data_IF_515028826672
#
_entry.id   IF_515028826672
#
_cell.length_a   1.000
_cell.length_b   1.000
_cell.length_c   1.000
_cell.angle_alpha   90.00
_cell.angle_beta   90.00
_cell.angle_gamma   90.00
#
_symmetry.space_group_name_H-M   'P 1'
#
loop_
_entity.id
_entity.type
_entity.pdbx_description
1 polymer ?
#
# COMPACT_ATOMS: atom_id res chain seq x y z
N UNK A 1 -16.08 28.79 9.85
CA UNK A 1 -14.79 28.74 9.48
C UNK A 1 -14.05 27.92 9.29
N UNK A 2 -13.89 27.49 7.95
CA UNK A 2 -13.06 26.03 7.83
C UNK A 2 -11.72 25.99 8.03
N UNK A 3 -11.14 25.20 7.84
CA UNK A 3 -9.50 24.95 7.82
C UNK A 3 -9.39 24.60 6.36
N UNK A 4 -9.14 25.60 5.59
CA UNK A 4 -8.55 25.56 3.96
C UNK A 4 -7.41 25.49 3.98
N UNK A 5 -6.47 24.72 3.24
CA UNK A 5 -5.31 24.47 3.00
C UNK A 5 -4.66 24.54 1.74
N UNK A 6 -4.24 25.25 0.71
CA UNK A 6 -3.93 25.11 -0.58
C UNK A 6 -3.43 23.79 -0.98
N UNK A 7 -3.02 23.27 -2.03
CA UNK A 7 -2.21 22.08 -2.67
C UNK A 7 -1.13 22.66 -2.75
N UNK A 8 0.36 21.73 -2.32
CA UNK A 8 1.30 22.57 -2.02
C UNK A 8 2.69 20.98 -2.24
N UNK A 9 3.43 21.72 -3.21
CA UNK A 9 4.41 20.33 -3.68
C UNK A 9 5.83 21.09 -3.10
N UNK A 10 6.09 20.17 -2.46
CA UNK A 10 7.67 20.56 -1.99
C UNK A 10 8.76 19.42 -2.40
N UNK A 11 9.98 20.31 -2.97
CA UNK A 11 10.88 18.99 -3.51
C UNK A 11 12.06 19.01 -2.51
N UNK A 12 12.45 17.87 -2.00
CA UNK A 12 13.83 17.26 -1.75
C UNK A 12 15.29 17.65 -2.58
N UNK A 13 16.05 18.61 -1.62
CA UNK A 13 17.30 18.99 -2.23
C UNK A 13 17.95 17.30 -2.59
N UNK A 14 18.46 17.78 -3.95
CA UNK A 14 19.27 16.50 -4.36
C UNK A 14 20.57 15.99 -3.54
N UNK A 15 20.97 15.29 -3.10
CA UNK A 15 21.80 14.73 -2.05
C UNK A 15 20.97 14.32 -0.57
N UNK A 16 20.04 15.25 -0.72
CA UNK A 16 19.83 15.23 1.00
C UNK A 16 18.86 13.93 1.37
N UNK A 17 19.46 13.84 2.66
CA UNK A 17 19.03 12.52 3.51
C UNK A 17 18.31 12.61 4.14
N UNK A 18 17.31 13.85 4.24
CA UNK A 18 16.66 13.56 5.31
C UNK A 18 15.36 12.98 5.63
N UNK A 19 15.31 12.12 6.68
CA UNK A 19 14.17 11.02 6.82
C UNK A 19 12.97 11.19 7.38
N UNK A 20 13.06 12.89 7.53
CA UNK A 20 11.47 13.55 8.29
C UNK A 20 10.32 13.38 7.12
N UNK A 21 11.22 13.32 5.75
CA UNK A 21 9.96 13.29 4.84
C UNK A 21 9.17 11.82 4.17
N UNK A 22 10.15 10.91 4.98
CA UNK A 22 9.94 9.51 5.23
C UNK A 22 9.21 9.16 6.84
N UNK A 23 8.93 9.87 7.17
CA UNK A 23 8.16 9.35 8.76
C UNK A 23 7.49 9.91 9.30
N UNK A 24 7.35 11.32 8.43
CA UNK A 24 6.12 12.26 8.79
C UNK A 24 4.73 12.15 7.54
N UNK A 25 3.78 11.56 8.05
CA UNK A 25 2.58 11.44 7.24
C UNK A 25 1.59 12.91 7.32
N UNK A 26 1.81 13.64 6.45
CA UNK A 26 0.59 14.62 6.53
C UNK A 26 -0.11 14.56 5.09
N UNK A 27 -1.63 14.62 6.57
CA UNK A 27 -3.11 14.42 6.65
C UNK A 27 -3.25 15.72 5.61
N UNK A 28 -3.20 15.76 4.43
CA UNK A 28 -3.50 17.04 3.90
C UNK A 28 -3.08 17.36 2.12
N UNK A 29 -2.94 17.96 1.06
CA UNK A 29 -2.94 17.87 0.03
C UNK A 29 -1.62 18.78 0.07
N UNK A 30 -1.00 17.50 0.70
CA UNK A 30 0.62 18.04 0.18
C UNK A 30 1.46 16.97 -0.38
N UNK A 31 2.37 17.00 -0.91
CA UNK A 31 3.16 16.06 -2.03
C UNK A 31 4.75 16.01 -2.07
N UNK A 32 5.51 15.12 -1.79
CA UNK A 32 6.84 15.53 -1.60
C UNK A 32 7.49 14.97 -2.74
N UNK A 33 8.40 15.81 -3.74
CA UNK A 33 9.39 15.20 -4.63
C UNK A 33 10.59 14.54 -4.22
N UNK A 34 10.71 13.52 -4.46
CA UNK A 34 12.19 12.85 -4.20
C UNK A 34 12.90 12.53 -5.29
N UNK A 35 13.96 13.35 -5.75
CA UNK A 35 14.01 13.28 -7.16
C UNK A 35 15.33 11.85 -6.73
N UNK A 36 15.66 11.26 -7.63
CA UNK A 36 16.71 10.09 -7.61
C UNK A 36 17.34 9.64 -9.34
N UNK A 37 18.36 8.92 -9.18
CA UNK A 37 19.11 8.41 -10.22
C UNK A 37 18.31 7.91 -11.80
N UNK A 38 17.16 7.37 -11.31
CA UNK A 38 16.26 6.63 -12.76
C UNK A 38 16.43 5.41 -12.28
N UNK A 39 17.38 4.44 -11.46
CA UNK A 39 17.42 3.07 -10.99
C UNK A 39 16.32 2.72 -10.27
N UNK A 40 16.30 1.13 -10.31
CA UNK A 40 14.77 1.07 -10.14
C UNK A 40 15.04 0.45 -8.25
N UNK A 41 17.00 0.25 -8.39
CA UNK A 41 17.38 0.02 -6.67
C UNK A 41 17.11 1.10 -5.89
N UNK A 42 17.05 2.60 -6.29
CA UNK A 42 17.18 3.85 -5.75
C UNK A 42 15.63 3.97 -5.45
N UNK A 43 14.77 3.86 -6.51
CA UNK A 43 12.98 3.95 -6.47
C UNK A 43 12.56 2.99 -5.42
N UNK A 44 13.04 1.91 -5.35
CA UNK A 44 13.00 0.75 -4.32
C UNK A 44 13.50 1.23 -2.63
N UNK A 45 14.43 1.78 -2.75
CA UNK A 45 14.79 2.28 -1.45
C UNK A 45 13.92 3.58 -1.11
N UNK A 46 13.78 4.27 -2.02
CA UNK A 46 12.75 5.23 -1.23
C UNK A 46 11.58 4.97 -0.99
N UNK A 47 11.09 3.75 -1.94
CA UNK A 47 9.78 3.49 -1.06
C UNK A 47 9.53 2.62 0.00
N UNK A 48 10.58 1.79 0.25
CA UNK A 48 10.98 0.96 1.96
C UNK A 48 10.82 2.33 2.73
N UNK A 49 11.45 3.13 2.33
CA UNK A 49 11.85 3.89 3.38
C UNK A 49 10.37 4.74 4.53
N UNK A 50 9.11 4.33 3.41
CA UNK A 50 8.05 5.12 3.88
C UNK A 50 7.39 3.85 4.75
N UNK A 51 8.20 2.33 4.94
CA UNK A 51 7.91 1.94 5.73
C UNK A 51 6.21 0.70 5.49
N UNK A 52 5.68 1.07 4.83
CA UNK A 52 4.55 0.45 4.03
C UNK A 52 3.52 2.09 3.80
N UNK A 53 2.76 1.37 2.46
CA UNK A 53 2.44 2.00 1.53
C UNK A 53 0.84 1.04 1.41
N UNK A 54 -0.40 1.88 0.91
CA UNK A 54 -1.38 1.81 0.28
C UNK A 54 -0.82 0.96 -1.01
N UNK A 55 -0.68 2.36 -1.69
CA UNK A 55 -0.51 2.01 -3.15
C UNK A 55 0.48 2.52 -3.19
N UNK A 56 1.22 1.88 -4.07
CA UNK A 56 2.71 2.68 -5.02
C UNK A 56 2.53 2.55 -6.93
N UNK A 57 2.34 3.44 -7.13
CA UNK A 57 1.70 3.75 -8.71
C UNK A 57 3.47 4.38 -9.56
N UNK A 58 3.46 3.44 -10.41
CA UNK A 58 4.76 3.38 -11.36
C UNK A 58 4.36 3.62 -12.93
N UNK A 59 4.96 4.71 -13.21
CA UNK A 59 4.53 4.85 -14.66
C UNK A 59 5.59 4.74 -15.37
N UNK A 60 6.01 3.94 -16.37
CA UNK A 60 6.56 3.05 -16.94
C UNK A 60 6.38 2.55 -18.49
N UNK A 61 7.25 2.41 -19.42
CA UNK A 61 6.99 1.53 -20.61
C UNK A 61 8.22 0.88 -20.41
N UNK A 62 9.22 0.69 -19.47
CA UNK A 62 10.17 -0.50 -19.46
C UNK A 62 9.62 -1.49 -18.25
N UNK A 63 9.64 -2.66 -18.66
CA UNK A 63 8.73 -3.83 -18.40
C UNK A 63 10.22 -4.38 -17.02
N UNK A 64 11.36 -4.57 -17.92
CA UNK A 64 12.41 -4.99 -17.28
C UNK A 64 12.74 -4.03 -15.69
N UNK A 65 12.78 -2.63 -16.10
CA UNK A 65 12.73 -1.74 -14.54
C UNK A 65 11.67 -1.94 -13.55
N UNK A 66 10.39 -1.96 -14.26
CA UNK A 66 9.38 -2.50 -13.62
C UNK A 66 9.39 -3.50 -12.62
N UNK A 67 9.51 -4.93 -13.49
CA UNK A 67 9.93 -6.13 -12.78
C UNK A 67 11.31 -5.73 -11.68
N UNK A 68 12.39 -4.84 -12.03
CA UNK A 68 12.94 -5.03 -11.13
C UNK A 68 12.84 -4.50 -9.61
N UNK A 69 11.94 -3.42 -10.17
CA UNK A 69 11.26 -2.57 -8.90
C UNK A 69 10.21 -3.10 -8.33
N UNK A 70 9.54 -3.83 -9.17
CA UNK A 70 8.60 -5.23 -7.83
C UNK A 70 9.27 -6.09 -7.27
N UNK A 71 10.49 -6.88 -7.65
CA UNK A 71 10.96 -7.41 -6.78
C UNK A 71 11.71 -7.21 -5.32
N UNK A 72 12.10 -5.95 -5.86
CA UNK A 72 12.98 -5.76 -4.33
C UNK A 72 12.09 -4.64 -3.51
N UNK A 73 10.77 -4.09 -3.52
CA UNK A 73 10.08 -3.67 -2.76
C UNK A 73 8.52 -3.93 -2.89
N UNK A 74 8.37 -5.06 -3.61
CA UNK A 74 6.74 -5.76 -3.74
C UNK A 74 5.77 -5.41 -2.42
N UNK A 75 7.12 -6.06 -1.25
CA UNK A 75 6.65 -6.17 -0.24
C UNK A 75 6.07 -5.17 1.09
N UNK A 76 6.32 -4.11 0.62
CA UNK A 76 6.22 -2.20 1.28
C UNK A 76 4.88 -1.83 0.61
N UNK A 77 4.05 -2.60 -0.26
CA UNK A 77 2.97 -2.06 -0.63
C UNK A 77 1.22 -2.92 -0.80
N UNK A 78 0.72 -2.56 -0.39
CA UNK A 78 -0.72 -3.08 -0.77
C UNK A 78 -1.09 -3.50 -2.32
N UNK A 79 -0.39 -2.59 -2.91
CA UNK A 79 -1.17 -2.62 -3.74
C UNK A 79 -0.22 -1.60 -4.80
N UNK A 80 0.54 -2.57 -5.67
CA UNK A 80 1.11 -1.81 -7.07
C UNK A 80 0.01 -1.43 -8.19
N UNK A 81 -0.21 -0.22 -8.34
CA UNK A 81 -0.89 0.20 -10.16
C UNK A 81 0.43 0.50 -11.37
N UNK A 82 0.39 -0.09 -12.47
CA UNK A 82 1.05 0.08 -13.37
C UNK A 82 0.61 0.45 -14.49
N UNK A 83 1.12 2.05 -14.89
CA UNK A 83 0.62 2.44 -15.76
C UNK A 83 1.84 2.44 -16.97
N UNK A 84 1.91 2.50 -18.19
CA UNK A 84 2.37 2.46 -18.84
C UNK A 84 1.64 3.77 -20.45
N UNK A 85 2.46 4.46 -21.42
CA UNK A 85 2.08 5.35 -22.14
C UNK A 85 0.57 4.63 -22.89
N UNK A 86 1.21 3.20 -23.28
CA UNK A 86 -0.35 2.55 -24.04
C UNK A 86 -1.16 2.51 -22.98
N UNK A 87 -1.76 2.68 -22.04
CA UNK A 87 -2.60 2.45 -21.19
C UNK A 87 -3.31 4.32 -20.86
N UNK A 88 -2.34 5.28 -20.86
CA UNK A 88 -2.91 6.58 -20.11
C UNK A 88 -4.13 7.05 -20.59
N UNK A 89 -5.17 6.58 -21.85
CA UNK A 89 -6.42 6.40 -22.19
C UNK A 89 -7.26 5.97 -21.16
N UNK A 90 -7.13 4.87 -21.68
CA UNK A 90 -8.20 3.78 -20.56
C UNK A 90 -7.94 3.51 -19.44
N UNK A 91 -6.58 3.75 -18.82
CA UNK A 91 -6.76 3.69 -16.96
C UNK A 91 -7.86 3.92 -16.52
N UNK A 92 -8.26 3.29 -15.29
CA UNK A 92 -8.93 4.50 -14.45
C UNK A 92 -8.30 4.84 -13.06
N UNK A 93 -7.13 4.42 -13.16
CA UNK A 93 -5.74 5.93 -12.10
C UNK A 93 -5.69 4.86 -10.75
N UNK A 94 -4.90 5.05 -10.50
CA UNK A 94 -4.32 4.30 -8.60
C UNK A 94 -5.34 4.76 -7.84
N UNK A 95 -6.31 5.59 -7.98
CA UNK A 95 -6.92 5.87 -6.81
C UNK A 95 -8.63 5.16 -6.66
N UNK A 96 -8.41 4.49 -7.73
CA UNK A 96 -9.77 3.08 -8.16
C UNK A 96 -8.87 2.06 -7.31
N UNK A 97 -9.97 1.91 -6.20
CA UNK A 97 -10.40 0.45 -5.88
C UNK A 97 -11.07 -0.62 -5.85
N UNK A 98 -10.73 -1.54 -6.75
CA UNK A 98 -11.70 -2.16 -7.31
C UNK A 98 -11.96 -3.61 -5.56
N UNK A 99 -13.53 -4.41 -5.63
CA UNK A 99 -13.70 -5.06 -4.36
C UNK A 99 -12.83 -5.97 -4.19
N UNK A 100 -12.33 -6.54 -5.18
CA UNK A 100 -11.26 -7.70 -5.42
C UNK A 100 -10.00 -7.35 -5.31
N UNK A 101 -9.72 -6.07 -4.92
CA UNK A 101 -8.50 -5.66 -5.06
C UNK A 101 -8.10 -5.40 -3.73
N UNK A 102 -6.73 -5.42 -2.85
CA UNK A 102 -6.20 -5.38 -1.44
C UNK A 102 -6.60 -3.79 -1.69
N UNK A 103 -7.21 -3.25 -0.66
CA UNK A 103 -7.04 -1.85 0.38
C UNK A 103 -6.47 -2.00 1.31
N UNK A 104 -5.07 -2.14 1.97
CA UNK A 104 -4.70 -1.93 3.26
C UNK A 104 -3.11 -2.10 2.56
N UNK A 105 -2.47 -2.27 3.21
CA UNK A 105 -0.61 -2.95 2.95
C UNK A 105 -0.10 -3.14 4.16
N UNK A 106 1.32 -3.42 3.63
CA UNK A 106 2.03 -3.67 5.14
C UNK A 106 2.20 -2.81 6.12
N UNK A 107 3.18 -2.71 7.35
CA UNK A 107 3.74 -1.74 7.98
C UNK A 107 2.65 -0.99 8.21
N UNK A 108 3.12 0.58 8.63
CA UNK A 108 2.14 1.88 8.84
C UNK A 108 1.21 2.06 7.41
N UNK A 109 0.53 0.84 6.71
CA UNK A 109 -0.51 0.64 6.09
C UNK A 109 -1.61 0.22 6.64
N UNK A 110 -1.11 -0.34 8.07
CA UNK A 110 -2.24 -0.65 8.90
C UNK A 110 -2.59 -1.91 8.36
N UNK A 111 -2.06 -2.90 7.28
CA UNK A 111 -2.53 -3.97 6.91
C UNK A 111 -3.98 -4.16 6.40
N UNK A 112 -4.53 -5.56 6.11
CA UNK A 112 -5.81 -5.68 5.95
C UNK A 112 -6.88 -5.68 4.62
N UNK A 113 -7.58 -5.84 3.95
CA UNK A 113 -8.72 -5.98 2.88
C UNK A 113 -9.57 -5.58 3.53
N UNK A 114 -9.68 -3.77 3.84
CA UNK A 114 -10.67 -2.88 4.50
C UNK A 114 -11.96 -3.22 3.10
N UNK A 115 -11.54 -3.40 1.58
CA UNK A 115 -12.80 -3.70 0.56
C UNK A 115 -12.67 -4.99 0.11
N UNK A 116 -12.11 -5.66 0.86
CA UNK A 116 -12.11 -7.14 0.09
C UNK A 116 -13.66 -7.99 -0.10
N UNK A 117 -14.52 -7.22 0.67
CA UNK A 117 -16.22 -8.30 0.33
C UNK A 117 -15.96 -9.18 1.94
N UNK A 118 -16.10 -10.57 1.58
CA UNK A 118 -16.11 -11.35 2.96
C UNK A 118 -14.56 -11.78 2.92
N UNK A 119 -14.21 -11.43 2.54
CA UNK A 119 -12.41 -11.34 3.03
C UNK A 119 -12.03 -10.43 4.18
N UNK A 120 -12.81 -9.19 4.49
CA UNK A 120 -12.05 -8.55 5.32
C UNK A 120 -13.00 -9.26 6.34
N UNK A 121 -13.83 -9.48 6.35
CA UNK A 121 -14.22 -10.32 7.88
C UNK A 121 -13.00 -11.09 8.59
N UNK A 122 -11.93 -11.40 7.92
CA UNK A 122 -11.14 -11.81 8.30
C UNK A 122 -10.02 -11.63 9.64
N UNK A 123 -10.26 -9.86 9.18
CA UNK A 123 -9.30 -8.80 10.42
C UNK A 123 -10.34 -8.58 11.79
N UNK A 124 -11.42 -9.00 11.78
CA UNK A 124 -12.54 -8.73 12.76
C UNK A 124 -13.21 -9.97 13.63
N UNK A 125 -12.24 -11.16 12.92
CA UNK A 125 -12.50 -12.43 13.69
C UNK A 125 -11.24 -12.99 14.19
N UNK A 126 -11.44 -13.48 15.42
CA UNK A 126 -10.34 -14.28 15.66
C UNK A 126 -10.08 -15.81 15.71
N UNK A 127 -9.55 -16.83 15.19
CA UNK A 127 -9.64 -18.12 15.13
C UNK A 127 -9.18 -18.62 16.47
N UNK A 128 -9.88 -19.21 17.29
CA UNK A 128 -9.61 -20.03 18.71
C UNK A 128 -9.63 -21.22 18.70
N UNK A 129 -8.71 -22.33 18.90
CA UNK A 129 -8.65 -23.47 18.92
C UNK A 129 -8.81 -24.22 20.03
N UNK A 130 -10.29 -25.07 20.08
CA UNK A 130 -11.02 -25.64 21.02
C UNK A 130 -10.01 -27.28 21.07
N UNK A 131 -9.95 -27.41 22.27
CA UNK A 131 -9.15 -28.80 22.32
C UNK A 131 -10.12 -29.60 23.80
N UNK A 132 -10.41 -30.74 23.51
CA UNK A 132 -11.36 -31.01 24.73
C UNK A 132 -12.27 -32.67 24.36
N UNK A 133 -12.81 -33.18 25.20
CA UNK A 133 -13.42 -34.32 24.90
C UNK A 133 -14.49 -34.03 23.71
N UNK A 134 -14.45 -35.28 22.86
CA UNK A 134 -15.66 -34.64 21.80
C UNK A 134 -17.01 -34.37 22.10
N UNK A 135 -17.35 -34.86 23.67
CA UNK A 135 -19.01 -34.26 23.94
C UNK A 135 -18.67 -32.45 23.95
N UNK A 136 -17.55 -32.06 24.71
CA UNK A 136 -17.43 -30.76 25.20
C UNK A 136 -17.09 -30.21 23.86
N UNK A 137 -16.41 -30.32 23.23
CA UNK A 137 -16.23 -29.63 21.82
C UNK A 137 -17.57 -29.39 20.94
N UNK A 138 -18.40 -30.82 20.91
CA UNK A 138 -19.84 -30.59 19.87
C UNK A 138 -20.55 -29.59 21.08
N UNK A 139 -20.70 -29.49 21.90
CA UNK A 139 -21.61 -28.62 22.89
C UNK A 139 -21.08 -26.85 22.38
N UNK A 140 -20.09 -26.80 22.08
CA UNK A 140 -19.99 -25.20 21.78
C UNK A 140 -19.76 -24.71 20.11
N UNK A 141 -19.41 -25.79 19.24
CA UNK A 141 -19.54 -25.86 18.19
C UNK A 141 -21.14 -26.07 17.56
N UNK A 142 -21.78 -26.35 18.11
CA UNK A 142 -23.27 -26.98 18.07
C UNK A 142 -22.81 -27.99 16.82
N UNK A 143 -24.07 -28.50 17.16
CA UNK A 143 -24.82 -30.66 16.76
C UNK A 143 -25.35 -29.59 15.48
N UNK A 144 -24.88 -29.73 14.47
CA UNK A 144 -25.59 -29.73 12.94
C UNK A 144 -26.40 -30.91 12.62
#
# INVERSE_FOLDING_TARGET
KGYFFGPTLLKLREGATDELVHDLEVFGPVSTICPYDGEAASAACLNSKGKGTLVTSVYSDSEEWTFDLLQRCGSWSGRFYLASEKMASQAPGSGVALPQSLHGGPGRAGGGEELGGIRALDLYTQRVALQGTRRSVERFIGER
#
